data_IF_104908317802
#
_entry.id   IF_104908317802
#
_cell.length_a   1.000
_cell.length_b   1.000
_cell.length_c   1.000
_cell.angle_alpha   90.00
_cell.angle_beta   90.00
_cell.angle_gamma   90.00
#
_symmetry.space_group_name_H-M   'P 1'
#
loop_
_entity.id
_entity.type
_entity.pdbx_description
1 polymer ?
#
# COMPACT_ATOMS: atom_id res chain seq x y z
N UNK A 1 5.95 22.24 26.88
CA UNK A 1 6.95 21.06 27.00
C UNK A 1 6.43 19.83 27.56
N UNK A 2 5.57 18.93 26.98
CA UNK A 2 5.26 17.40 27.82
C UNK A 2 5.53 16.74 26.41
N UNK A 3 6.31 15.77 26.72
CA UNK A 3 6.80 14.74 25.66
C UNK A 3 6.08 13.61 25.70
N UNK A 4 5.28 13.58 24.19
CA UNK A 4 5.18 12.38 23.93
C UNK A 4 6.02 10.98 23.96
N UNK A 5 6.36 10.35 25.17
CA UNK A 5 7.22 9.30 25.48
C UNK A 5 7.07 7.95 25.15
N UNK A 6 5.32 7.77 24.76
CA UNK A 6 4.71 6.45 24.73
C UNK A 6 4.53 5.80 23.49
N UNK A 7 4.76 6.76 22.58
CA UNK A 7 5.62 6.27 20.93
C UNK A 7 6.27 5.52 20.72
N UNK A 8 7.73 6.19 21.31
CA UNK A 8 8.85 5.43 21.09
C UNK A 8 9.41 4.12 21.68
N UNK A 9 8.46 3.82 22.65
CA UNK A 9 8.35 2.58 23.83
C UNK A 9 7.47 1.40 22.64
N UNK A 10 6.81 1.74 21.95
CA UNK A 10 6.20 0.75 21.26
C UNK A 10 6.68 0.41 20.06
N UNK A 11 7.15 1.44 19.13
CA UNK A 11 8.41 1.08 18.03
C UNK A 11 9.60 0.29 18.85
N UNK A 12 10.36 0.49 19.62
CA UNK A 12 11.30 -0.55 20.58
C UNK A 12 10.92 -1.79 20.89
N UNK A 13 9.45 -2.05 21.23
CA UNK A 13 9.26 -3.29 21.85
C UNK A 13 8.82 -4.28 20.60
N UNK A 14 8.31 -3.63 19.30
CA UNK A 14 8.08 -4.60 18.44
C UNK A 14 9.32 -5.01 17.65
N UNK A 15 10.11 -3.77 17.89
CA UNK A 15 12.15 -3.96 16.85
C UNK A 15 12.58 -4.98 17.89
N UNK A 16 12.36 -5.30 18.99
CA UNK A 16 12.83 -6.08 19.82
C UNK A 16 12.60 -7.86 19.32
N UNK A 17 10.98 -7.45 19.66
CA UNK A 17 10.35 -9.21 19.65
C UNK A 17 10.70 -9.53 18.52
N UNK A 18 11.21 -8.61 17.29
CA UNK A 18 11.19 -9.15 16.29
C UNK A 18 12.48 -10.40 16.14
N UNK A 19 13.43 -10.01 16.73
CA UNK A 19 14.90 -10.50 16.71
C UNK A 19 14.36 -11.98 16.93
N UNK A 20 13.66 -12.64 17.97
CA UNK A 20 13.55 -14.08 18.86
C UNK A 20 12.88 -14.79 17.55
N UNK A 21 11.91 -14.23 16.78
CA UNK A 21 10.48 -14.96 15.62
C UNK A 21 11.82 -14.78 14.65
N UNK A 22 12.28 -14.20 14.04
CA UNK A 22 13.23 -13.93 12.83
C UNK A 22 14.60 -15.31 13.15
N UNK A 23 14.60 -16.23 13.82
CA UNK A 23 15.89 -17.08 14.40
C UNK A 23 15.39 -18.68 14.31
N UNK A 24 13.94 -18.75 14.05
CA UNK A 24 13.61 -19.93 13.97
C UNK A 24 12.47 -19.83 12.63
N UNK A 25 12.45 -18.82 11.74
CA UNK A 25 12.11 -18.97 10.30
C UNK A 25 12.90 -19.05 9.31
N UNK A 26 13.94 -18.38 9.29
CA UNK A 26 15.23 -18.60 8.16
C UNK A 26 15.46 -20.14 8.27
N UNK A 27 14.72 -20.76 8.07
CA UNK A 27 15.56 -22.32 7.55
C UNK A 27 15.17 -22.75 6.22
N UNK A 28 15.18 -21.44 5.83
CA UNK A 28 15.21 -21.73 4.33
C UNK A 28 16.14 -20.12 4.09
N UNK A 29 16.88 -20.42 3.08
CA UNK A 29 17.78 -19.11 2.40
C UNK A 29 17.12 -18.13 1.50
N UNK A 30 16.19 -17.96 2.04
CA UNK A 30 15.28 -16.70 1.51
C UNK A 30 15.69 -15.06 1.85
N UNK A 31 15.94 -14.33 1.14
CA UNK A 31 16.61 -13.13 1.72
C UNK A 31 15.44 -12.22 2.29
N UNK A 32 15.73 -11.67 3.09
CA UNK A 32 14.47 -10.87 3.85
C UNK A 32 14.12 -9.66 3.51
N UNK A 33 14.82 -9.18 2.22
CA UNK A 33 14.50 -8.22 1.64
C UNK A 33 13.51 -8.69 0.65
N UNK A 34 13.46 -9.82 -0.13
CA UNK A 34 12.78 -10.40 -1.21
C UNK A 34 11.24 -10.75 -0.36
N UNK A 35 11.34 -11.09 0.68
CA UNK A 35 10.51 -11.82 1.87
C UNK A 35 9.67 -10.23 1.69
N UNK A 36 10.44 -9.19 2.15
CA UNK A 36 8.78 -8.01 2.42
C UNK A 36 8.46 -8.03 1.01
N UNK A 37 9.94 -7.53 0.27
CA UNK A 37 9.01 -7.16 -1.04
C UNK A 37 7.78 -7.44 -1.95
N UNK A 38 8.09 -9.17 -1.74
CA UNK A 38 7.05 -9.92 -2.13
C UNK A 38 5.49 -9.57 -1.52
N UNK A 39 5.67 -9.25 -0.51
CA UNK A 39 4.70 -9.71 0.15
C UNK A 39 4.07 -7.93 -0.27
N UNK A 40 4.50 -7.16 0.07
CA UNK A 40 4.19 -5.77 -0.17
C UNK A 40 3.63 -5.46 -2.03
N UNK A 41 4.08 -6.43 -2.95
CA UNK A 41 3.90 -6.76 -4.18
C UNK A 41 2.65 -6.93 -4.57
N UNK A 42 2.13 -8.63 -3.78
CA UNK A 42 1.17 -9.08 -3.41
C UNK A 42 0.02 -8.45 -3.15
N UNK A 43 0.28 -7.73 -1.97
CA UNK A 43 -0.84 -6.71 -1.07
C UNK A 43 -1.30 -5.65 -2.53
N UNK A 44 -0.44 -4.87 -3.19
CA UNK A 44 -1.14 -4.19 -4.22
C UNK A 44 -1.90 -4.93 -4.85
N UNK A 45 -1.57 -5.71 -6.03
CA UNK A 45 -2.48 -6.51 -6.67
C UNK A 45 -3.56 -6.88 -6.01
N UNK A 46 -3.49 -7.60 -4.60
CA UNK A 46 -4.84 -7.56 -4.08
C UNK A 46 -6.17 -6.63 -3.83
N UNK A 47 -5.13 -5.16 -3.79
CA UNK A 47 -6.19 -4.27 -3.73
C UNK A 47 -6.50 -3.62 -4.79
N UNK A 48 -5.64 -4.17 -5.80
CA UNK A 48 -6.24 -3.64 -7.98
C UNK A 48 -7.14 -4.93 -7.63
N UNK A 49 -7.12 -5.81 -7.61
CA UNK A 49 -8.49 -6.72 -8.42
C UNK A 49 -9.64 -6.75 -7.65
N UNK A 50 -9.30 -5.75 -6.12
CA UNK A 50 -11.26 -5.20 -5.35
C UNK A 50 -11.06 -4.16 -6.73
N UNK A 51 -10.39 -3.77 -6.94
CA UNK A 51 -11.09 -1.94 -7.68
C UNK A 51 -11.13 -2.30 -9.06
N UNK A 52 -12.49 -1.84 -9.48
CA UNK A 52 -13.46 -1.62 -10.54
C UNK A 52 -12.77 -0.86 -11.74
N UNK A 53 -11.98 0.52 -11.47
CA UNK A 53 -11.36 1.25 -12.14
C UNK A 53 -10.04 1.80 -11.56
N UNK A 54 -8.85 2.23 -12.34
CA UNK A 54 -7.79 2.68 -11.23
C UNK A 54 -7.19 3.66 -12.18
N UNK A 55 -7.24 4.88 -11.64
CA UNK A 55 -6.32 6.28 -11.91
C UNK A 55 -5.36 5.67 -12.91
N UNK A 56 -5.26 6.80 -13.67
CA UNK A 56 -4.10 6.65 -14.51
C UNK A 56 -2.47 7.42 -13.30
N UNK A 57 -2.64 8.01 -12.79
CA UNK A 57 -1.77 8.04 -11.77
C UNK A 57 -1.04 6.70 -10.75
N UNK A 58 -2.36 6.04 -10.01
CA UNK A 58 -2.20 4.97 -9.53
C UNK A 58 -1.15 3.66 -10.68
N UNK A 59 -1.87 3.72 -11.90
CA UNK A 59 -1.33 2.71 -12.92
C UNK A 59 0.08 3.17 -13.08
N UNK A 60 0.61 4.39 -13.38
CA UNK A 60 1.99 5.03 -13.76
C UNK A 60 2.82 4.98 -12.35
N UNK A 61 2.53 5.08 -10.93
CA UNK A 61 2.99 4.24 -10.07
C UNK A 61 2.99 3.10 -9.50
N UNK A 62 2.22 2.10 -9.62
CA UNK A 62 2.15 1.20 -10.43
C UNK A 62 3.05 0.40 -10.96
N UNK A 63 3.60 0.81 -12.19
CA UNK A 63 4.46 0.13 -13.08
C UNK A 63 5.57 0.61 -12.71
N UNK A 64 5.91 2.27 -12.36
CA UNK A 64 7.32 2.37 -12.08
C UNK A 64 7.69 1.30 -10.76
N UNK A 65 7.02 1.54 -9.45
CA UNK A 65 7.35 0.36 -8.34
C UNK A 65 7.38 -1.37 -9.13
N UNK A 66 6.75 -1.51 -10.03
CA UNK A 66 6.92 -2.68 -10.54
C UNK A 66 8.01 -2.61 -11.23
N UNK A 67 8.74 -1.87 -11.73
CA UNK A 67 10.08 -1.62 -12.52
C UNK A 67 11.25 -2.13 -11.39
N UNK A 68 11.50 -1.19 -10.04
CA UNK A 68 12.43 -1.04 -9.33
C UNK A 68 12.17 -2.12 -8.24
N UNK A 69 11.02 -2.91 -8.11
CA UNK A 69 10.61 -4.29 -7.56
C UNK A 69 11.61 -5.40 -8.41
N UNK A 70 11.85 -5.58 -9.87
CA UNK A 70 12.15 -6.30 -10.58
C UNK A 70 13.66 -6.38 -10.46
N UNK A 71 14.57 -4.81 -10.23
CA UNK A 71 15.56 -4.14 -10.03
C UNK A 71 16.47 -4.50 -8.70
N UNK A 72 15.59 -4.54 -7.63
CA UNK A 72 15.59 -5.14 -6.38
C UNK A 72 15.64 -6.39 -6.83
N UNK A 73 15.10 -7.74 -6.99
CA UNK A 73 15.09 -9.06 -7.39
C UNK A 73 16.15 -9.13 -8.08
N UNK A 74 17.11 -8.65 -8.93
CA UNK A 74 18.10 -8.64 -9.93
C UNK A 74 19.18 -8.53 -9.21
N UNK A 75 19.15 -7.28 -8.44
CA UNK A 75 20.25 -6.97 -7.38
C UNK A 75 20.26 -7.83 -6.21
N UNK A 76 19.01 -8.69 -5.84
CA UNK A 76 19.52 -9.73 -4.73
C UNK A 76 20.27 -11.05 -5.14
N UNK A 77 19.76 -10.89 -6.48
CA UNK A 77 20.56 -12.33 -7.16
C UNK A 77 21.94 -12.12 -7.91
N UNK A 78 22.21 -10.81 -7.76
CA UNK A 78 23.50 -10.26 -7.87
C UNK A 78 24.33 -10.51 -6.92
N UNK A 79 23.75 -10.39 -5.43
CA UNK A 79 24.36 -10.42 -4.38
C UNK A 79 24.57 -8.84 -3.92
N UNK A 80 24.40 -8.27 -4.71
CA UNK A 80 24.43 -6.39 -4.66
C UNK A 80 23.12 -5.48 -3.69
N UNK A 81 23.49 -6.10 -2.26
CA UNK A 81 22.19 -6.25 -1.24
C UNK A 81 22.08 -4.10 -0.74
N UNK A 82 23.39 -3.46 -1.10
CA UNK A 82 23.00 -2.12 -1.40
C UNK A 82 21.89 -1.63 -2.43
N UNK A 83 22.73 -1.80 -3.70
CA UNK A 83 21.39 -1.82 -4.62
C UNK A 83 19.79 -2.29 -4.96
N UNK A 84 19.60 -3.59 -4.04
CA UNK A 84 18.98 -4.20 -3.76
C UNK A 84 18.04 -3.22 -2.79
N UNK A 85 18.64 -3.23 -1.43
CA UNK A 85 17.43 -2.48 -0.80
C UNK A 85 17.21 -1.02 -0.96
N UNK A 86 18.10 -0.42 -1.80
CA UNK A 86 17.63 0.99 -2.33
C UNK A 86 16.52 0.80 -3.60
N UNK A 87 16.87 -0.05 -4.00
CA UNK A 87 15.48 0.12 -5.34
C UNK A 87 14.24 -1.06 -4.43
N UNK A 88 14.40 -2.00 -3.29
CA UNK A 88 12.96 -2.42 -2.30
C UNK A 88 12.51 -0.96 -1.97
N UNK A 89 13.06 -0.10 -1.60
CA UNK A 89 12.78 1.02 -0.81
C UNK A 89 11.80 2.09 -1.77
N UNK A 90 12.54 1.86 -3.01
CA UNK A 90 11.67 2.86 -4.19
C UNK A 90 10.45 2.25 -4.26
N UNK A 91 10.32 0.88 -4.65
CA UNK A 91 9.15 -0.06 -5.21
C UNK A 91 8.36 0.08 -3.84
N UNK A 92 8.37 0.19 -2.98
CA UNK A 92 7.61 0.25 -1.62
C UNK A 92 7.02 1.21 -1.52
N UNK A 93 7.52 2.41 -1.71
CA UNK A 93 6.74 3.75 -1.35
C UNK A 93 5.95 3.97 -3.23
N UNK A 94 6.82 3.47 -4.19
CA UNK A 94 5.80 3.40 -5.15
C UNK A 94 4.25 2.69 -5.21
N UNK A 95 4.20 1.63 -4.40
CA UNK A 95 3.22 0.80 -4.25
C UNK A 95 2.55 1.60 -3.33
N UNK A 96 3.23 1.87 -2.40
CA UNK A 96 2.16 2.82 -0.98
C UNK A 96 1.79 4.16 -1.96
N UNK A 97 2.13 4.69 -2.66
CA UNK A 97 1.63 5.64 -2.83
C UNK A 97 0.42 5.39 -4.36
N UNK A 98 0.52 4.36 -4.73
CA UNK A 98 -0.55 4.11 -5.31
C UNK A 98 -1.78 3.08 -5.11
N UNK A 99 -1.41 2.34 -3.62
CA UNK A 99 -2.26 1.97 -2.91
C UNK A 99 -3.50 3.00 -2.54
N UNK A 100 -2.71 4.60 -1.79
CA UNK A 100 -3.37 5.89 -1.15
C UNK A 100 -4.51 6.45 -2.36
N UNK A 101 -3.37 6.60 -3.75
CA UNK A 101 -4.67 7.00 -5.03
C UNK A 101 -5.57 6.22 -5.12
N UNK A 102 -5.55 4.93 -5.19
CA UNK A 102 -6.67 3.46 -5.18
C UNK A 102 -7.47 3.96 -4.76
N UNK A 103 -6.89 4.03 -2.85
CA UNK A 103 -8.10 4.20 -2.13
C UNK A 103 -9.17 5.57 -2.23
N UNK A 104 -7.91 7.45 -2.30
CA UNK A 104 -8.94 8.29 -2.60
C UNK A 104 -10.04 7.69 -3.90
N UNK A 105 -9.94 7.41 -5.14
CA UNK A 105 -10.06 7.20 -5.94
C UNK A 105 -11.84 6.19 -5.71
N UNK A 106 -11.58 5.14 -4.56
CA UNK A 106 -13.24 4.54 -4.10
C UNK A 106 -13.89 5.71 -3.44
N UNK A 107 -13.32 6.26 -2.48
CA UNK A 107 -13.96 7.44 -1.76
C UNK A 107 -15.10 8.60 -2.46
N UNK A 108 -14.80 8.63 -3.83
CA UNK A 108 -15.61 9.20 -5.03
C UNK A 108 -16.62 9.05 -4.92
N UNK A 109 -16.91 7.53 -5.39
CA UNK A 109 -18.20 6.72 -5.92
C UNK A 109 -19.06 6.89 -4.91
N UNK A 110 -18.98 7.04 -3.23
CA UNK A 110 -19.91 6.59 -2.25
C UNK A 110 -20.84 8.09 -2.27
N UNK A 111 -20.39 9.03 -2.34
CA UNK A 111 -21.15 10.99 -1.84
C UNK A 111 -21.30 11.45 -2.92
N UNK A 112 -22.04 10.73 -4.29
CA UNK A 112 -23.10 11.15 -5.58
C UNK A 112 -24.33 10.36 -5.50
N UNK A 113 -24.46 9.50 -4.45
CA UNK A 113 -25.90 9.28 -4.23
C UNK A 113 -26.92 9.46 -3.43
N UNK A 114 -26.84 10.29 -2.58
CA UNK A 114 -27.68 11.38 -2.11
C UNK A 114 -28.26 12.61 -2.16
N UNK A 115 -28.45 13.18 -3.57
CA UNK A 115 -29.87 14.18 -3.56
C UNK A 115 -30.31 13.63 -4.91
N UNK A 116 -30.89 12.78 -4.88
CA UNK A 116 -32.53 12.70 -6.00
C UNK A 116 -32.91 12.02 -5.05
N UNK A 117 -33.76 12.69 -4.45
CA UNK A 117 -35.40 12.82 -3.71
C UNK A 117 -35.66 13.66 -3.50
N UNK A 118 -36.28 14.74 -4.46
CA UNK A 118 -37.32 15.86 -4.06
C UNK A 118 -38.67 14.86 -4.76
N UNK A 119 -39.51 14.47 -3.59
CA UNK A 119 -41.35 14.21 -4.37
C UNK A 119 -41.57 16.15 -4.44
N UNK A 120 -41.56 16.50 -4.98
CA UNK A 120 -43.06 17.74 -5.47
C UNK A 120 -44.09 17.11 -5.27
N UNK A 121 -44.86 16.79 -4.12
CA UNK A 121 -45.84 16.62 -4.14
C UNK A 121 -46.95 17.72 -4.74
N UNK A 122 -48.18 17.03 -5.22
CA UNK A 122 -49.10 17.62 -6.42
C UNK A 122 -49.95 18.72 -4.70
N UNK A 123 -50.05 19.63 -5.50
CA UNK A 123 -51.16 20.18 -4.81
C UNK A 123 -52.07 20.97 -5.46
N UNK A 124 -52.92 20.31 -6.02
CA UNK A 124 -54.34 21.27 -6.60
C UNK A 124 -54.46 22.30 -6.24
N UNK A 125 -54.36 23.21 -7.28
CA UNK A 125 -55.69 24.31 -7.37
C UNK A 125 -56.88 24.13 -8.46
N UNK A 126 -58.18 24.21 -7.85
CA UNK A 126 -59.19 23.99 -7.77
C UNK A 126 -59.27 25.73 -8.80
N UNK A 127 -60.42 25.29 -10.02
CA UNK A 127 -61.08 26.59 -10.65
C UNK A 127 -61.44 27.47 -9.57
#
# INVERSE_FOLDING_TARGET
MKTSLFGIIVLMVLLVSVHSAFDSAYADDEDPIRIVLDITYQNILETREDVGDVSKNAETLFATGQDEYFEALSALDAGDTEAARDHALIAMVLFEDATEEIGEFEGFEDEDMISRTHPKTDHFVNI
#
